data_IF_645805847855
#
_entry.id   IF_645805847855
#
_cell.length_a   1.000
_cell.length_b   1.000
_cell.length_c   1.000
_cell.angle_alpha   90.00
_cell.angle_beta   90.00
_cell.angle_gamma   90.00
#
_symmetry.space_group_name_H-M   'P 1'
#
loop_
_entity.id
_entity.type
_entity.pdbx_description
1 polymer ?
#
# COMPACT_ATOMS: atom_id res chain seq x y z
N UNK A 1 15.96 3.43 22.10
CA UNK A 1 15.20 4.61 21.34
C UNK A 1 15.83 4.33 19.98
N UNK A 2 15.41 3.98 18.58
CA UNK A 2 15.98 4.32 17.69
C UNK A 2 16.12 5.83 16.95
N UNK A 3 17.17 6.72 16.72
CA UNK A 3 17.31 8.09 16.15
C UNK A 3 16.38 7.91 14.89
N UNK A 4 15.66 9.07 14.88
CA UNK A 4 14.24 9.08 13.75
C UNK A 4 14.35 10.23 13.09
N UNK A 5 14.55 10.56 12.07
CA UNK A 5 14.47 11.84 10.76
C UNK A 5 13.02 11.51 10.01
N UNK A 6 12.53 13.37 9.98
CA UNK A 6 11.26 12.78 8.84
C UNK A 6 12.00 13.58 7.57
N UNK A 7 11.56 13.19 6.47
CA UNK A 7 12.29 13.51 5.43
C UNK A 7 11.12 13.73 4.54
N UNK A 8 11.05 15.03 3.76
CA UNK A 8 9.99 15.77 3.00
C UNK A 8 10.60 15.52 1.56
N UNK A 9 10.52 14.99 0.82
CA UNK A 9 11.11 14.52 -0.54
C UNK A 9 9.99 15.90 -1.49
N UNK A 10 10.86 16.43 -2.28
CA UNK A 10 10.20 17.14 -3.23
C UNK A 10 11.06 17.78 -4.23
N UNK A 11 9.93 18.30 -5.29
CA UNK A 11 10.64 18.69 -6.66
C UNK A 11 10.53 20.15 -7.10
N UNK A 12 9.53 20.62 -7.65
CA UNK A 12 9.28 21.65 -7.99
C UNK A 12 7.78 22.56 -7.51
N UNK A 13 6.96 22.07 -6.36
CA UNK A 13 5.56 23.06 -5.69
C UNK A 13 5.10 22.80 -4.30
N UNK A 14 5.80 24.64 -4.36
CA UNK A 14 5.82 25.30 -3.16
C UNK A 14 4.48 25.10 -2.34
N UNK A 15 3.32 25.50 -2.96
CA UNK A 15 2.26 25.17 -2.48
C UNK A 15 1.73 23.54 -1.42
N UNK A 16 2.35 22.57 -2.47
CA UNK A 16 2.57 20.75 -1.95
C UNK A 16 3.29 21.02 -0.73
N UNK A 17 4.37 21.24 -0.88
CA UNK A 17 5.56 21.46 0.43
C UNK A 17 5.02 21.68 1.49
N UNK A 18 4.50 22.79 1.37
CA UNK A 18 3.85 24.17 2.19
C UNK A 18 2.48 23.22 2.79
N UNK A 19 1.85 22.69 1.96
CA UNK A 19 0.82 21.71 2.60
C UNK A 19 1.26 20.67 3.73
N UNK A 20 2.41 20.02 3.23
CA UNK A 20 2.95 18.85 4.13
C UNK A 20 3.55 19.51 5.21
N UNK A 21 4.64 20.60 5.15
CA UNK A 21 5.16 21.40 6.18
C UNK A 21 4.40 21.78 7.25
N UNK A 22 3.31 22.52 7.02
CA UNK A 22 1.74 22.87 8.24
C UNK A 22 1.23 21.44 8.60
N UNK A 23 0.83 20.21 7.97
CA UNK A 23 0.74 19.21 8.42
C UNK A 23 1.85 18.73 9.50
N UNK A 24 3.15 18.85 9.43
CA UNK A 24 4.43 18.39 10.67
C UNK A 24 3.98 19.33 11.45
N UNK A 25 3.91 20.31 11.03
CA UNK A 25 3.82 21.44 12.47
C UNK A 25 2.75 21.51 13.31
N UNK A 26 1.89 20.70 12.54
CA UNK A 26 0.79 21.03 13.74
C UNK A 26 0.84 19.40 14.58
N UNK A 27 1.38 18.05 13.99
CA UNK A 27 1.66 16.87 14.38
C UNK A 27 2.33 16.70 15.82
N UNK A 28 2.37 15.48 16.66
CA UNK A 28 2.77 15.55 18.04
C UNK A 28 4.44 14.46 17.89
N UNK A 29 5.11 15.31 18.66
CA UNK A 29 5.93 15.00 18.59
C UNK A 29 6.38 14.29 20.71
N UNK A 30 5.82 14.49 21.01
CA UNK A 30 5.76 14.52 22.57
C UNK A 30 7.06 15.24 23.20
N UNK A 31 7.51 14.41 24.06
CA UNK A 31 9.11 15.20 24.49
C UNK A 31 10.22 15.22 23.41
N UNK A 32 10.01 14.46 22.38
CA UNK A 32 11.03 14.51 20.83
C UNK A 32 11.06 15.81 20.45
N UNK A 33 12.27 15.83 19.53
CA UNK A 33 12.54 16.66 18.96
C UNK A 33 13.27 16.34 17.38
N UNK A 34 12.24 16.04 16.74
CA UNK A 34 12.84 15.13 15.34
C UNK A 34 13.40 16.02 14.35
N UNK A 35 14.65 15.65 14.13
CA UNK A 35 15.03 16.57 12.83
C UNK A 35 14.22 16.33 11.60
N UNK A 36 14.40 17.29 10.74
CA UNK A 36 13.54 17.56 9.96
C UNK A 36 14.60 17.86 8.20
N UNK A 37 14.20 17.14 7.38
CA UNK A 37 15.38 17.16 6.59
C UNK A 37 14.29 17.27 5.05
N UNK A 38 14.43 18.52 4.60
CA UNK A 38 13.98 19.00 3.28
C UNK A 38 14.52 18.23 1.91
N UNK A 39 14.17 17.62 1.55
CA UNK A 39 15.16 16.61 0.25
C UNK A 39 14.68 16.92 -1.33
N UNK A 40 15.40 17.67 -1.91
CA UNK A 40 15.22 18.69 -2.99
C UNK A 40 15.56 18.36 -4.22
N UNK A 41 14.87 17.70 -5.44
CA UNK A 41 15.48 17.28 -6.62
C UNK A 41 15.81 18.66 -7.68
N UNK A 42 16.72 18.39 -8.14
CA UNK A 42 17.03 19.46 -8.84
C UNK A 42 16.05 19.99 -10.00
N UNK A 43 15.02 21.08 -10.31
CA UNK A 43 14.03 22.01 -10.74
C UNK A 43 14.95 22.63 -11.92
N UNK A 44 14.32 23.44 -13.05
CA UNK A 44 14.68 24.31 -13.59
C UNK A 44 14.91 25.71 -13.22
N UNK A 45 14.22 25.75 -11.90
CA UNK A 45 14.32 27.45 -11.11
C UNK A 45 15.09 26.46 -9.63
N UNK A 46 14.87 27.51 -8.66
CA UNK A 46 15.54 27.87 -7.22
C UNK A 46 14.13 28.01 -6.04
N UNK A 47 13.32 28.01 -6.85
CA UNK A 47 12.01 28.51 -5.69
C UNK A 47 11.74 28.11 -4.74
N UNK A 48 11.96 26.43 -4.90
CA UNK A 48 11.79 25.29 -3.62
C UNK A 48 13.03 25.08 -2.34
N UNK A 49 14.19 25.52 -3.57
CA UNK A 49 15.48 25.60 -2.84
C UNK A 49 15.45 26.75 -2.26
N UNK A 50 14.84 28.06 -2.26
CA UNK A 50 15.13 29.54 -1.39
C UNK A 50 13.65 29.45 -0.78
N UNK A 51 12.64 28.99 -0.88
CA UNK A 51 11.91 28.86 -0.05
C UNK A 51 11.75 27.50 1.50
N UNK A 52 12.76 26.48 1.02
CA UNK A 52 12.94 25.71 2.17
C UNK A 52 14.34 26.25 3.12
N UNK A 53 15.19 27.01 2.25
CA UNK A 53 16.08 27.58 3.11
C UNK A 53 15.44 28.42 3.98
N UNK A 54 14.64 29.04 3.59
CA UNK A 54 14.17 30.02 4.44
C UNK A 54 12.99 29.71 5.11
N UNK A 55 12.28 28.32 5.52
CA UNK A 55 11.95 27.79 6.16
C UNK A 55 11.93 27.55 7.41
N UNK A 56 11.35 27.97 9.10
CA UNK A 56 11.84 27.25 9.93
C UNK A 56 10.81 26.31 10.10
N UNK A 57 11.42 25.73 11.29
CA UNK A 57 11.37 24.36 11.87
C UNK A 57 10.77 24.58 13.14
N UNK A 58 9.58 24.49 13.55
CA UNK A 58 9.72 24.56 15.69
C UNK A 58 9.95 23.55 16.11
N UNK A 59 9.94 22.24 15.71
CA UNK A 59 9.77 21.23 16.79
C UNK A 59 11.85 20.44 17.29
N UNK A 60 13.06 20.79 15.95
CA UNK A 60 13.56 20.02 16.25
C UNK A 60 14.96 21.19 14.83
N UNK A 61 15.91 20.50 14.50
CA UNK A 61 16.55 20.53 13.89
C UNK A 61 16.36 20.88 12.28
N UNK A 62 16.61 21.42 11.30
CA UNK A 62 15.99 21.40 10.05
C UNK A 62 17.40 21.04 9.02
N UNK A 63 17.55 20.39 7.99
CA UNK A 63 18.56 19.98 7.00
C UNK A 63 18.04 20.60 5.82
N UNK A 64 17.92 21.34 4.48
CA UNK A 64 17.92 21.07 3.61
C UNK A 64 18.99 20.20 2.52
N UNK A 65 18.44 19.51 2.00
CA UNK A 65 19.37 18.88 0.88
C UNK A 65 19.11 19.16 -0.89
N UNK A 66 20.10 19.58 -1.04
CA UNK A 66 19.74 19.94 -2.52
C UNK A 66 20.42 18.91 -3.23
N UNK A 67 20.36 18.32 -4.47
CA UNK A 67 20.52 18.12 -4.94
C UNK A 67 21.08 18.51 -6.57
N UNK A 68 22.14 18.41 -6.86
CA UNK A 68 22.99 18.97 -8.13
C UNK A 68 22.47 19.04 -9.11
N UNK A 69 21.63 17.83 -9.81
CA UNK A 69 20.90 17.60 -10.89
C UNK A 69 19.74 16.78 -10.45
N UNK A 70 19.20 16.49 -11.97
CA UNK A 70 17.64 15.94 -11.56
C UNK A 70 18.31 14.54 -11.33
N UNK A 71 17.78 14.11 -10.00
CA UNK A 71 17.77 12.54 -10.21
C UNK A 71 16.71 11.53 -10.61
N UNK A 72 15.55 12.53 -10.80
CA UNK A 72 14.29 11.59 -11.29
C UNK A 72 13.91 10.88 -9.69
N UNK A 73 12.53 10.60 -10.07
CA UNK A 73 11.95 10.30 -8.53
C UNK A 73 12.98 8.36 -7.90
N UNK A 74 12.83 7.46 -8.87
CA UNK A 74 13.65 6.34 -8.51
C UNK A 74 15.17 6.69 -7.53
N UNK A 75 15.45 7.21 -8.45
CA UNK A 75 16.94 7.66 -7.63
C UNK A 75 17.11 8.62 -6.74
N UNK A 76 16.43 9.77 -6.79
CA UNK A 76 15.71 10.77 -5.59
C UNK A 76 15.77 10.00 -4.16
N UNK A 77 14.36 8.83 -4.46
CA UNK A 77 14.63 7.91 -2.96
C UNK A 77 15.36 7.02 -2.87
N UNK A 78 16.45 5.88 -3.42
CA UNK A 78 17.14 5.56 -3.27
C UNK A 78 18.56 6.28 -2.64
N UNK A 79 18.85 7.72 -3.13
CA UNK A 79 19.70 8.18 -2.01
C UNK A 79 19.30 8.68 -1.32
N UNK A 80 18.04 8.48 0.14
CA UNK A 80 17.45 8.94 0.75
C UNK A 80 18.66 8.31 1.95
N UNK A 81 18.88 6.63 1.53
CA UNK A 81 19.66 5.88 2.36
C UNK A 81 20.87 6.17 2.56
N UNK A 82 21.34 7.57 2.12
CA UNK A 82 22.57 7.55 3.36
C UNK A 82 22.63 8.70 4.57
N UNK A 83 21.23 8.88 4.66
CA UNK A 83 20.78 9.22 6.20
C UNK A 83 20.76 8.02 7.24
N UNK A 84 20.92 6.69 6.61
CA UNK A 84 21.26 5.76 7.69
C UNK A 84 22.24 5.83 8.45
N UNK A 85 23.36 6.83 7.94
CA UNK A 85 24.37 7.28 8.43
C UNK A 85 24.56 7.37 10.08
N UNK A 86 23.09 8.36 10.24
CA UNK A 86 22.91 9.29 11.33
C UNK A 86 21.92 9.26 12.29
N UNK A 87 20.65 8.32 11.51
CA UNK A 87 19.57 8.57 11.92
C UNK A 87 19.32 6.30 11.89
N UNK A 88 18.56 5.80 12.53
CA UNK A 88 18.33 4.49 12.46
C UNK A 88 16.68 4.08 12.08
N UNK A 89 16.02 5.14 12.37
CA UNK A 89 14.68 5.04 10.88
C UNK A 89 14.28 6.38 10.50
N UNK A 90 13.58 6.23 9.26
CA UNK A 90 13.36 7.12 8.05
C UNK A 90 12.19 7.70 7.77
N UNK A 91 11.36 8.70 8.19
CA UNK A 91 9.93 8.66 7.31
C UNK A 91 10.11 9.50 6.61
N UNK A 92 9.25 8.93 5.47
CA UNK A 92 9.42 9.33 4.34
C UNK A 92 8.56 9.90 3.57
N UNK A 93 8.02 11.34 3.12
CA UNK A 93 6.78 11.64 2.93
C UNK A 93 6.90 12.20 1.67
N UNK A 94 6.14 12.13 0.98
CA UNK A 94 6.50 13.29 -0.74
C UNK A 94 5.46 14.67 -0.36
N UNK A 95 5.60 15.57 -1.08
CA UNK A 95 5.39 16.59 -1.01
C UNK A 95 3.56 17.14 -1.07
N UNK A 96 2.94 16.18 -1.65
CA UNK A 96 1.24 16.10 -2.11
C UNK A 96 0.88 15.32 -0.90
N UNK A 97 1.36 14.91 0.24
CA UNK A 97 1.29 14.12 1.37
C UNK A 97 0.92 15.06 2.83
N UNK A 98 -0.22 14.83 3.32
CA UNK A 98 -0.19 15.27 4.86
C UNK A 98 -0.21 14.39 5.61
N UNK A 99 0.38 14.79 7.06
CA UNK A 99 0.21 13.56 8.24
C UNK A 99 -0.88 13.59 8.93
N UNK A 100 -1.27 12.87 9.93
CA UNK A 100 -2.23 12.90 10.93
C UNK A 100 -1.58 13.03 12.41
N UNK A 101 -1.93 13.80 13.20
CA UNK A 101 -1.36 14.50 14.36
C UNK A 101 -0.57 13.69 15.16
N UNK A 102 -1.17 12.38 15.30
CA UNK A 102 -0.28 11.06 15.93
C UNK A 102 0.70 10.21 15.04
N UNK A 103 0.80 10.53 13.75
CA UNK A 103 1.93 9.72 12.79
C UNK A 103 3.17 9.35 13.12
N UNK A 104 4.24 10.63 14.09
CA UNK A 104 4.81 10.04 14.71
C UNK A 104 4.75 9.15 15.83
N UNK A 105 4.36 9.35 16.70
CA UNK A 105 3.81 8.36 18.00
C UNK A 105 3.77 7.02 17.29
N UNK A 106 2.89 6.64 16.63
CA UNK A 106 2.66 5.19 15.66
C UNK A 106 3.96 4.92 15.17
N UNK A 107 5.02 5.55 14.02
CA UNK A 107 6.12 5.77 13.57
C UNK A 107 7.04 5.50 14.99
N UNK A 108 7.29 5.80 15.73
CA UNK A 108 7.88 5.68 17.04
C UNK A 108 7.83 4.08 17.83
N UNK A 109 6.56 4.00 17.75
CA UNK A 109 6.53 2.76 18.52
C UNK A 109 6.49 1.26 17.79
N UNK A 110 6.10 2.01 16.33
CA UNK A 110 6.24 0.71 15.83
C UNK A 110 7.55 0.25 15.34
N UNK A 111 8.60 1.40 14.91
CA UNK A 111 10.47 1.54 14.46
C UNK A 111 10.48 0.78 15.35
N UNK A 112 10.54 1.18 16.96
CA UNK A 112 11.34 0.44 18.30
C UNK A 112 10.78 -1.12 18.01
N UNK A 113 9.26 -1.65 17.69
CA UNK A 113 9.29 -3.00 17.69
C UNK A 113 9.98 -4.08 16.76
N UNK A 114 9.85 -3.27 15.42
CA UNK A 114 10.06 -3.98 14.09
C UNK A 114 11.64 -3.60 14.36
N UNK A 115 12.62 -3.08 14.43
CA UNK A 115 13.80 -1.98 13.77
C UNK A 115 14.58 -3.67 14.35
N UNK A 116 14.71 -4.99 14.78
CA UNK A 116 15.32 -5.91 14.70
C UNK A 116 14.27 -7.31 14.17
N UNK A 117 13.51 -7.10 13.68
CA UNK A 117 12.30 -8.18 12.88
C UNK A 117 12.85 -8.80 11.43
N UNK A 118 12.53 -10.15 11.64
CA UNK A 118 13.15 -10.77 10.35
C UNK A 118 11.81 -10.64 9.30
N UNK A 119 10.61 -10.54 9.83
CA UNK A 119 9.07 -10.52 8.92
C UNK A 119 8.85 -9.39 8.57
N UNK A 120 8.82 -8.51 9.61
CA UNK A 120 8.81 -6.59 8.78
C UNK A 120 10.04 -5.96 8.29
N UNK A 121 10.23 -5.37 6.96
CA UNK A 121 10.80 -4.61 5.75
C UNK A 121 10.62 -3.58 6.12
N UNK A 122 9.41 -3.38 6.65
CA UNK A 122 8.80 -1.55 6.47
C UNK A 122 7.76 -1.14 7.40
N UNK A 123 7.84 -0.14 7.17
CA UNK A 123 6.28 0.52 8.00
C UNK A 123 5.31 1.34 6.93
N UNK A 124 4.27 0.99 6.74
CA UNK A 124 3.08 2.32 6.30
C UNK A 124 2.64 3.02 7.07
N UNK A 125 2.58 4.39 6.51
CA UNK A 125 2.26 5.79 7.38
C UNK A 125 0.32 5.24 6.58
N UNK A 126 0.16 4.66 5.50
CA UNK A 126 -0.63 4.65 4.55
C UNK A 126 -1.88 3.59 4.50
N UNK A 127 -3.33 3.31 4.70
CA UNK A 127 -3.94 2.36 4.65
C UNK A 127 -5.09 2.19 3.60
N UNK A 128 -4.43 0.94 2.91
CA UNK A 128 -5.64 1.62 1.36
C UNK A 128 -7.16 1.26 1.73
N UNK A 129 -7.40 2.06 1.29
CA UNK A 129 -9.50 2.11 1.02
C UNK A 129 -9.64 1.21 -0.25
N UNK A 130 -8.50 1.23 -1.01
CA UNK A 130 -8.70 0.71 -2.60
C UNK A 130 -7.23 -0.55 -2.93
N UNK A 131 -8.20 -1.64 -3.41
CA UNK A 131 -7.27 -2.40 -4.09
C UNK A 131 -6.86 -1.70 -5.31
N UNK A 132 -5.81 -1.15 -5.58
CA UNK A 132 -4.98 -0.81 -6.68
C UNK A 132 -4.87 -1.79 -8.11
N UNK A 133 -4.99 -2.77 -7.47
CA UNK A 133 -5.15 -3.98 -8.79
C UNK A 133 -6.34 -3.84 -9.11
N UNK A 134 -7.52 -4.34 -8.50
CA UNK A 134 -9.06 -4.05 -9.06
C UNK A 134 -9.93 -2.81 -9.38
N UNK A 135 -9.14 -2.00 -8.46
CA UNK A 135 -9.88 -0.37 -8.50
C UNK A 135 -10.98 -0.53 -7.26
N UNK A 136 -11.20 -1.30 -7.00
CA UNK A 136 -12.52 -1.69 -5.55
C UNK A 136 -11.77 -1.32 -4.43
N UNK A 137 -13.16 -1.12 -3.53
CA UNK A 137 -13.39 -1.01 -2.06
C UNK A 137 -11.93 -2.67 -1.32
N UNK A 138 -11.28 -1.83 -0.34
CA UNK A 138 -10.79 -2.62 0.22
C UNK A 138 -10.93 -2.08 1.73
N UNK A 139 -10.90 -3.28 1.97
CA UNK A 139 -11.43 -3.45 3.82
C UNK A 139 -10.90 -4.66 4.18
N UNK A 140 -9.79 -4.43 5.18
CA UNK A 140 -8.97 -5.53 5.96
C UNK A 140 -9.59 -6.06 6.86
N UNK A 141 -9.49 -7.22 7.32
CA UNK A 141 -10.06 -8.05 8.20
C UNK A 141 -9.35 -7.00 9.19
N UNK A 142 -9.96 -6.45 10.69
CA UNK A 142 -9.57 -6.19 12.01
C UNK A 142 -9.27 -6.94 12.89
N UNK A 143 -8.50 -7.02 13.86
CA UNK A 143 -8.31 -7.52 14.99
C UNK A 143 -7.61 -6.69 16.05
N UNK A 144 -7.52 -7.18 17.44
CA UNK A 144 -7.51 -6.05 18.70
C UNK A 144 -6.21 -5.16 18.30
N UNK A 145 -5.36 -5.28 17.15
CA UNK A 145 -4.01 -4.30 16.87
C UNK A 145 -4.46 -3.10 15.99
N UNK A 146 -3.51 -1.88 15.64
CA UNK A 146 -3.69 -0.82 15.32
C UNK A 146 -2.80 -1.24 13.73
N UNK A 147 -2.43 -2.11 13.18
CA UNK A 147 -2.14 -2.47 11.86
C UNK A 147 -1.83 -4.57 11.76
N UNK A 148 -2.18 -4.27 10.60
CA UNK A 148 -1.98 -5.78 9.79
C UNK A 148 -0.55 -6.12 8.72
N UNK A 149 -0.26 -7.04 8.07
CA UNK A 149 1.00 -7.03 6.97
C UNK A 149 0.31 -7.26 5.98
N UNK A 150 1.12 -7.12 5.25
CA UNK A 150 1.14 -6.97 3.83
C UNK A 150 1.94 -7.66 2.92
N UNK A 151 2.78 -8.26 1.74
CA UNK A 151 3.66 -8.23 1.24
C UNK A 151 3.28 -7.21 -0.24
N UNK A 152 3.37 -6.05 0.40
CA UNK A 152 3.39 -5.12 -0.08
C UNK A 152 3.61 -3.76 0.38
N UNK A 153 4.39 -3.17 -0.37
CA UNK A 153 5.21 -2.08 0.27
C UNK A 153 3.72 -0.56 -0.02
N UNK A 154 4.43 0.73 0.51
CA UNK A 154 3.64 1.69 0.21
C UNK A 154 5.01 2.45 0.25
N UNK A 155 4.46 3.52 -0.82
CA UNK A 155 5.12 5.05 -1.14
C UNK A 155 4.05 6.35 -0.47
N UNK A 156 3.12 6.42 -0.05
CA UNK A 156 2.05 6.96 0.54
C UNK A 156 2.35 7.23 2.17
N UNK A 157 4.09 7.70 2.36
CA UNK A 157 4.39 7.61 3.89
C UNK A 157 4.70 6.25 4.14
N UNK A 158 5.99 6.46 4.00
CA UNK A 158 6.72 5.17 4.65
C UNK A 158 7.63 5.09 5.43
N UNK A 159 8.02 4.00 6.11
CA UNK A 159 9.41 4.31 7.25
C UNK A 159 10.18 3.51 6.85
N UNK A 160 11.21 4.08 6.76
CA UNK A 160 12.33 2.71 6.56
C UNK A 160 12.84 2.64 8.03
N UNK A 161 13.70 1.44 8.38
CA UNK A 161 14.37 1.14 9.17
C UNK A 161 15.88 0.73 8.78
N UNK A 162 17.12 1.25 9.37
CA UNK A 162 18.30 0.54 9.28
C UNK A 162 18.56 -1.08 8.25
N UNK A 163 18.61 -1.73 9.35
CA UNK A 163 18.47 -2.96 9.02
C UNK A 163 17.34 -3.52 7.91
N UNK A 164 16.48 -3.22 7.85
CA UNK A 164 15.57 -3.97 6.44
C UNK A 164 15.85 -2.73 5.39
N UNK A 165 16.32 -1.57 5.58
CA UNK A 165 16.73 -1.12 4.32
C UNK A 165 18.10 -1.15 3.89
N UNK A 166 19.20 -2.11 4.73
CA UNK A 166 20.17 -2.40 4.03
C UNK A 166 20.03 -4.21 3.41
N UNK A 167 19.07 -4.46 3.96
CA UNK A 167 18.87 -5.51 3.38
C UNK A 167 17.75 -5.62 1.80
N UNK A 168 17.01 -4.55 2.05
CA UNK A 168 16.41 -4.54 0.46
C UNK A 168 17.20 -3.55 -0.29
N UNK A 169 18.11 -2.51 0.11
CA UNK A 169 18.74 -2.26 -0.72
C UNK A 169 20.04 -2.97 -1.56
N UNK A 170 20.41 -4.03 -0.46
CA UNK A 170 21.56 -5.13 -1.59
C UNK A 170 20.65 -5.72 -2.14
N UNK A 171 19.71 -6.32 -2.14
CA UNK A 171 18.81 -7.01 -3.07
C UNK A 171 18.37 -6.37 -4.00
N UNK A 172 18.14 -5.02 -4.19
CA UNK A 172 17.34 -4.04 -5.33
C UNK A 172 18.79 -3.99 -5.69
N UNK A 173 19.90 -3.50 -5.58
CA UNK A 173 21.08 -3.03 -6.44
C UNK A 173 21.42 -4.70 -7.34
N UNK A 174 20.94 -5.61 -7.17
CA UNK A 174 20.91 -7.08 -8.18
C UNK A 174 19.53 -7.36 -9.06
N UNK A 175 18.50 -6.63 -8.59
CA UNK A 175 17.21 -6.93 -9.70
C UNK A 175 16.96 -5.65 -9.84
N UNK A 176 17.55 -5.09 -10.37
CA UNK A 176 16.79 -3.27 -11.07
C UNK A 176 16.12 -3.89 -12.06
N UNK A 177 16.28 -4.98 -13.25
CA UNK A 177 15.67 -4.85 -14.19
C UNK A 177 14.54 -6.63 -14.14
N UNK A 178 13.18 -6.42 -14.03
CA UNK A 178 11.98 -7.28 -14.47
C UNK A 178 11.30 -7.54 -15.79
N UNK A 179 10.89 -8.56 -15.55
CA UNK A 179 9.84 -8.33 -16.63
C UNK A 179 7.99 -8.76 -16.28
N UNK A 180 7.26 -9.66 -17.01
CA UNK A 180 5.97 -10.29 -16.30
C UNK A 180 6.66 -11.18 -15.59
N UNK A 181 6.44 -11.76 -14.10
CA UNK A 181 6.29 -12.78 -13.64
C UNK A 181 5.07 -13.58 -13.26
N UNK A 182 4.52 -14.98 -13.06
CA UNK A 182 3.61 -15.44 -12.35
C UNK A 182 3.24 -15.60 -11.20
N UNK A 183 4.62 -14.50 -9.96
CA UNK A 183 3.90 -14.88 -9.21
C UNK A 183 3.89 -13.64 -8.58
N UNK A 184 4.46 -12.71 -9.48
CA UNK A 184 3.91 -10.85 -9.28
C UNK A 184 2.68 -10.41 -10.03
N UNK A 185 1.76 -8.93 -9.14
CA UNK A 185 1.02 -8.67 -9.63
C UNK A 185 1.18 -7.99 -11.01
N UNK A 186 0.86 -8.05 -12.17
CA UNK A 186 0.78 -7.65 -13.39
C UNK A 186 0.93 -6.02 -13.41
N UNK A 187 0.57 -5.55 -12.80
CA UNK A 187 0.38 -4.05 -12.73
C UNK A 187 1.66 -3.74 -12.09
N UNK A 188 2.09 -4.09 -11.48
CA UNK A 188 3.81 -3.56 -10.71
C UNK A 188 5.19 -3.71 -11.88
N UNK A 189 4.70 -4.98 -12.92
CA UNK A 189 5.47 -4.95 -13.65
C UNK A 189 5.19 -3.98 -14.48
N UNK A 190 4.25 -3.36 -14.78
CA UNK A 190 4.28 -2.27 -15.86
C UNK A 190 4.71 -1.10 -15.57
N UNK A 191 5.02 -0.72 -14.64
CA UNK A 191 5.43 0.46 -13.89
C UNK A 191 6.93 0.92 -14.19
N UNK A 192 7.19 1.65 -14.99
CA UNK A 192 8.54 1.96 -15.74
C UNK A 192 9.72 2.89 -14.59
N UNK A 193 8.83 3.92 -14.16
CA UNK A 193 9.56 4.75 -13.48
C UNK A 193 9.25 4.35 -11.54
N UNK A 194 8.58 3.75 -11.16
CA UNK A 194 8.19 3.74 -10.06
C UNK A 194 9.43 2.97 -9.14
N UNK A 195 9.56 3.65 -7.81
CA UNK A 195 10.44 2.36 -7.38
C UNK A 195 10.06 1.55 -6.58
N UNK A 196 8.46 1.64 -6.01
CA UNK A 196 7.67 1.03 -5.55
C UNK A 196 7.75 -0.10 -5.66
N UNK A 197 7.11 -0.64 -6.91
CA UNK A 197 7.54 -2.17 -7.36
C UNK A 197 8.97 -2.86 -7.32
N UNK A 198 9.59 -2.41 -7.13
CA UNK A 198 10.95 -3.30 -6.74
C UNK A 198 10.51 -3.70 -4.93
N UNK A 199 9.89 -3.03 -4.33
CA UNK A 199 10.32 -3.14 -2.99
C UNK A 199 9.03 -3.81 -2.44
N UNK A 200 7.88 -3.81 -3.47
CA UNK A 200 6.54 -4.81 -3.32
C UNK A 200 7.17 -6.09 -4.11
N UNK A 201 8.05 -5.98 -5.02
CA UNK A 201 8.54 -7.81 -5.90
C UNK A 201 9.49 -7.87 -4.31
N UNK A 202 10.19 -7.77 -3.58
CA UNK A 202 11.32 -8.17 -2.65
C UNK A 202 10.36 -8.30 -1.31
N UNK A 203 9.42 -7.72 -0.87
CA UNK A 203 8.35 -8.29 -0.03
C UNK A 203 7.37 -9.52 -0.72
N UNK A 204 7.10 -9.64 -1.86
CA UNK A 204 6.93 -11.10 -1.87
C UNK A 204 7.70 -11.84 -2.53
N UNK A 205 8.57 -11.46 -3.11
CA UNK A 205 9.89 -12.94 -3.29
C UNK A 205 10.53 -13.36 -1.81
N UNK A 206 10.74 -12.51 -0.82
CA UNK A 206 11.36 -13.07 0.55
C UNK A 206 10.50 -12.87 1.66
N UNK A 207 9.06 -12.92 1.07
CA UNK A 207 7.60 -13.45 1.91
C UNK A 207 8.07 -12.42 3.74
N UNK A 208 8.29 -11.44 3.00
CA UNK A 208 8.37 -10.07 3.90
C UNK A 208 7.48 -9.37 3.88
N UNK A 209 6.94 -8.57 5.09
CA UNK A 209 6.24 -7.63 5.17
C UNK A 209 6.06 -6.40 5.45
N UNK A 210 4.96 -5.41 5.22
CA UNK A 210 4.61 -4.05 5.27
C UNK A 210 3.81 -3.63 6.53
N UNK A 211 4.17 -3.15 8.08
CA UNK A 211 3.07 -3.15 8.72
C UNK A 211 2.16 -2.39 7.98
N UNK A 212 0.86 -2.26 7.68
CA UNK A 212 -0.72 -1.14 7.04
C UNK A 212 -1.40 -1.26 8.49
N UNK A 213 -1.26 0.13 8.97
CA UNK A 213 -2.86 0.50 9.96
C UNK A 213 -3.78 0.44 9.72
N UNK A 214 -4.66 0.26 10.15
CA UNK A 214 -5.81 0.02 10.45
C UNK A 214 -6.59 1.45 9.81
N UNK A 215 -6.27 2.44 10.43
CA UNK A 215 -6.55 3.62 9.92
C UNK A 215 -5.09 4.57 9.40
N UNK A 216 -5.43 5.44 8.65
CA UNK A 216 -4.54 5.86 7.77
C UNK A 216 -4.10 7.42 8.54
N UNK A 217 -2.49 6.98 8.62
CA UNK A 217 -1.70 8.14 9.21
C UNK A 217 -1.33 9.14 8.40
N UNK A 218 -1.58 9.18 6.92
CA UNK A 218 -1.03 10.42 5.99
C UNK A 218 -2.23 9.80 4.95
N UNK A 219 -2.90 11.06 4.18
CA UNK A 219 -3.70 10.83 3.22
C UNK A 219 -2.77 11.69 1.66
N UNK A 220 -3.46 11.57 0.81
CA UNK A 220 -2.65 11.75 -0.79
C UNK A 220 -3.71 13.41 -0.89
N UNK A 221 -3.12 14.56 -1.68
CA UNK A 221 -4.36 15.53 -2.45
C UNK A 221 -4.36 14.60 -3.51
N UNK A 222 -3.21 13.66 -4.10
CA UNK A 222 -3.91 13.46 -5.37
C UNK A 222 -2.99 14.44 -6.69
N UNK A 223 -2.47 15.35 -6.60
CA UNK A 223 -1.97 16.43 -7.28
C UNK A 223 -0.73 15.63 -8.58
N UNK A 224 -1.51 16.29 -9.51
CA UNK A 224 -0.47 15.97 -11.26
C UNK A 224 1.38 16.04 -10.55
N UNK A 225 1.53 14.53 -10.11
CA UNK A 225 3.32 14.00 -10.28
C UNK A 225 3.28 13.32 -11.73
N UNK A 226 4.35 12.79 -11.34
CA UNK A 226 4.71 11.47 -12.73
C UNK A 226 4.23 10.63 -12.92
N UNK A 227 3.32 10.26 -12.01
CA UNK A 227 2.41 8.85 -11.94
C UNK A 227 1.08 9.43 -12.57
N UNK A 228 0.52 10.15 -12.17
CA UNK A 228 -0.82 10.85 -12.16
C UNK A 228 -1.37 11.69 -13.44
N UNK A 229 -1.98 10.77 -14.38
CA UNK A 229 -2.97 11.02 -15.60
C UNK A 229 -3.46 12.51 -15.82
N UNK A 230 -4.07 13.58 -16.16
CA UNK A 230 -4.78 14.86 -16.55
C UNK A 230 -6.06 14.86 -15.16
N UNK A 231 -6.62 13.17 -15.07
CA UNK A 231 -7.87 13.14 -13.94
C UNK A 231 -7.71 13.01 -12.57
N UNK A 232 -7.60 14.13 -11.94
CA UNK A 232 -7.45 13.68 -10.25
C UNK A 232 -7.97 12.54 -9.90
N UNK A 233 -7.90 11.35 -9.78
CA UNK A 233 -8.79 10.01 -8.90
C UNK A 233 -8.26 9.59 -7.23
N UNK A 234 -9.95 10.37 -6.56
CA UNK A 234 -9.49 10.84 -5.73
C UNK A 234 -10.12 9.14 -4.53
N UNK A 235 -9.90 8.11 -5.85
CA UNK A 235 -10.59 6.79 -5.02
C UNK A 235 -9.06 6.18 -3.92
N UNK A 236 -7.81 7.10 -4.31
CA UNK A 236 -6.98 6.66 -3.49
C UNK A 236 -6.79 7.58 -1.87
N UNK A 237 -7.76 8.64 -1.96
CA UNK A 237 -7.35 8.97 -0.75
C UNK A 237 -8.36 8.43 0.20
N UNK A 238 -7.59 8.63 1.23
CA UNK A 238 -8.28 7.59 2.73
C UNK A 238 -8.52 8.34 3.49
N UNK A 239 -9.39 7.86 4.90
CA UNK A 239 -9.46 8.29 6.02
C UNK A 239 -8.39 8.90 6.92
N UNK A 240 -7.89 9.92 7.61
CA UNK A 240 -6.91 10.35 8.06
C UNK A 240 -7.14 9.84 10.14
N UNK A 241 -6.39 9.55 10.61
CA UNK A 241 -6.75 9.43 11.82
C UNK A 241 -6.73 10.75 12.52
N UNK A 242 -7.12 11.18 13.33
CA UNK A 242 -8.01 12.57 13.64
C UNK A 242 -7.80 12.38 15.39
N UNK A 243 -6.96 13.67 16.40
CA UNK A 243 -6.74 13.28 17.34
C UNK A 243 -5.72 12.99 17.92
N UNK A 244 -5.50 12.35 19.60
CA UNK A 244 -4.36 12.42 19.79
C UNK A 244 -4.33 10.95 20.66
N UNK A 245 -4.01 10.19 19.51
CA UNK A 245 -4.15 9.08 19.54
C UNK A 245 -2.41 8.16 20.46
N UNK A 246 -2.02 8.21 21.27
CA UNK A 246 -0.62 7.82 22.11
C UNK A 246 -0.34 6.41 22.32
N UNK A 247 -1.15 5.60 22.16
CA UNK A 247 -1.17 3.91 22.86
C UNK A 247 -1.40 3.33 21.09
N UNK A 248 -0.31 2.59 20.75
CA UNK A 248 -0.89 2.00 19.53
C UNK A 248 -0.50 0.85 19.79
N UNK A 249 -1.04 -0.96 19.28
CA UNK A 249 -0.83 -2.26 19.37
C UNK A 249 -0.61 -2.75 18.08
N UNK A 250 0.71 -3.82 18.59
CA UNK A 250 0.99 -3.90 16.87
C UNK A 250 1.38 -5.96 17.18
N UNK A 251 0.97 -6.33 16.55
CA UNK A 251 1.30 -8.02 16.46
C UNK A 251 3.02 -8.45 16.68
N UNK A 252 3.36 -9.61 17.79
CA UNK A 252 4.55 -9.18 17.31
C UNK A 252 4.94 -10.61 16.35
N UNK A 253 4.44 -11.05 15.64
CA UNK A 253 4.55 -11.91 14.45
C UNK A 253 3.77 -11.96 13.26
N UNK A 254 3.92 -12.62 11.93
CA UNK A 254 2.72 -12.98 10.98
C UNK A 254 2.04 -13.95 11.55
N UNK A 255 2.10 -14.69 12.55
CA UNK A 255 1.65 -15.69 13.03
C UNK A 255 -0.07 -15.21 14.34
N UNK A 256 0.20 -13.73 14.91
CA UNK A 256 -0.86 -13.21 15.81
C UNK A 256 -1.49 -11.97 14.71
N UNK A 257 -0.27 -11.37 13.74
CA UNK A 257 -0.96 -10.68 12.70
C UNK A 257 -1.91 -10.97 11.51
N UNK A 258 -2.98 -9.87 11.01
CA UNK A 258 -3.73 -10.54 9.95
C UNK A 258 -3.11 -10.06 8.72
N UNK A 259 -2.89 -10.97 7.54
CA UNK A 259 -1.76 -11.03 6.70
C UNK A 259 -2.30 -10.85 5.14
N UNK A 260 -1.73 -10.48 4.53
CA UNK A 260 -2.62 -10.07 3.12
C UNK A 260 -0.68 -10.14 2.11
N UNK A 261 -1.54 -11.33 1.26
CA UNK A 261 -0.39 -10.96 0.04
C UNK A 261 -0.36 -9.76 -0.57
N UNK A 262 0.90 -9.68 -1.72
CA UNK A 262 0.78 -8.85 -2.78
C UNK A 262 -0.36 -8.72 -3.71
N UNK A 263 -1.34 -9.50 -3.55
CA UNK A 263 -2.46 -9.64 -4.46
C UNK A 263 -3.56 -9.37 -3.92
N UNK A 264 -3.41 -8.57 -2.80
CA UNK A 264 -4.63 -8.18 -1.32
C UNK A 264 -5.61 -9.67 -0.94
N UNK A 265 -4.95 -10.96 -1.12
CA UNK A 265 -5.97 -11.69 -0.80
C UNK A 265 -5.43 -12.50 0.62
N UNK A 266 -6.29 -12.33 1.74
CA UNK A 266 -5.75 -13.09 2.94
C UNK A 266 -5.12 -14.62 3.10
N UNK A 267 -4.55 -14.55 3.50
CA UNK A 267 -3.09 -15.41 3.95
C UNK A 267 -3.63 -16.62 4.83
N UNK A 268 -4.54 -16.08 5.59
CA UNK A 268 -5.62 -17.29 6.89
C UNK A 268 -6.51 -17.96 5.93
N UNK A 269 -6.87 -17.87 4.77
CA UNK A 269 -7.29 -19.21 3.61
C UNK A 269 -6.80 -19.99 4.02
N UNK A 270 -5.67 -20.21 3.26
CA UNK A 270 -4.50 -21.01 3.26
C UNK A 270 -5.10 -22.18 4.68
N UNK A 271 -5.06 -21.60 5.79
CA UNK A 271 -5.12 -22.46 6.92
C UNK A 271 -6.91 -22.75 7.53
N UNK A 272 -7.62 -21.45 7.23
CA UNK A 272 -8.97 -22.12 6.94
C UNK A 272 -8.92 -23.57 5.88
N UNK A 273 -8.72 -23.67 4.83
CA UNK A 273 -8.88 -24.50 4.18
C UNK A 273 -8.26 -26.12 4.13
N UNK A 274 -7.12 -25.75 4.84
CA UNK A 274 -5.86 -27.09 5.28
C UNK A 274 -5.27 -27.19 4.45
N UNK A 275 -4.47 -26.29 3.14
CA UNK A 275 -4.03 -26.24 1.97
C UNK A 275 -2.81 -25.02 2.32
N UNK A 276 -1.97 -25.54 1.62
CA UNK A 276 -0.25 -24.64 1.68
C UNK A 276 -0.14 -23.95 0.49
N UNK A 277 0.08 -23.01 0.41
CA UNK A 277 0.56 -21.59 -0.17
C UNK A 277 0.71 -22.26 -1.70
N UNK A 278 1.17 -23.63 -1.40
CA UNK A 278 2.25 -24.41 -2.77
C UNK A 278 1.11 -25.20 -3.57
N UNK A 279 0.17 -25.28 -3.11
CA UNK A 279 -0.98 -26.37 -3.65
C UNK A 279 -2.21 -25.52 -3.81
N UNK A 280 -2.43 -24.44 -3.18
CA UNK A 280 -3.05 -23.27 -3.64
C UNK A 280 -3.76 -21.67 -4.34
N UNK A 281 -3.68 -21.75 -5.25
CA UNK A 281 -4.02 -20.49 -5.31
C UNK A 281 -5.29 -19.85 -5.05
N UNK A 282 -4.96 -18.82 -3.91
CA UNK A 282 -6.09 -17.89 -3.19
C UNK A 282 -6.23 -16.74 -4.65
N UNK A 283 -7.40 -16.38 -5.22
CA UNK A 283 -7.87 -15.70 -6.33
C UNK A 283 -8.84 -15.28 -6.18
N UNK A 284 -9.46 -14.52 -4.82
CA UNK A 284 -11.37 -14.76 -5.11
C UNK A 284 -10.97 -12.75 -5.46
N UNK A 285 -9.98 -12.01 -5.83
CA UNK A 285 -9.95 -10.58 -6.19
C UNK A 285 -10.15 -11.00 -7.74
N UNK A 286 -9.62 -12.02 -8.24
CA UNK A 286 -9.57 -12.83 -9.85
C UNK A 286 -7.88 -11.99 -10.33
N UNK A 287 -6.82 -11.27 -10.00
CA UNK A 287 -5.97 -11.00 -10.53
C UNK A 287 -4.74 -11.60 -10.74
N UNK A 288 -4.82 -12.77 -10.17
CA UNK A 288 -3.22 -13.83 -9.99
C UNK A 288 -3.60 -14.69 -11.28
N UNK A 289 -4.82 -15.37 -11.48
CA UNK A 289 -5.38 -16.07 -12.73
C UNK A 289 -4.55 -17.75 -12.79
N UNK A 290 -4.10 -17.85 -11.54
CA UNK A 290 -3.60 -19.39 -11.21
C UNK A 290 -2.38 -19.24 -12.05
N UNK A 291 -1.26 -18.33 -12.24
CA UNK A 291 -0.10 -18.28 -13.38
C UNK A 291 0.80 -18.92 -13.31
N UNK A 292 0.61 -19.60 -11.92
CA UNK A 292 1.65 -20.53 -10.88
C UNK A 292 1.15 -21.94 -11.24
N UNK A 293 0.29 -22.08 -11.31
CA UNK A 293 -0.61 -23.46 -12.08
C UNK A 293 -0.52 -24.38 -10.48
N UNK A 294 -0.82 -23.68 -9.86
CA UNK A 294 -1.26 -24.35 -7.97
C UNK A 294 -2.56 -25.76 -8.91
N UNK A 295 -2.47 -26.93 -7.24
CA UNK A 295 -3.38 -27.39 -8.13
C UNK A 295 -4.78 -27.47 -7.46
N UNK A 296 -4.99 -26.35 -6.74
CA UNK A 296 -6.16 -25.69 -6.35
C UNK A 296 -6.29 -24.45 -6.24
N UNK A 297 -7.49 -24.03 -6.72
CA UNK A 297 -7.74 -22.53 -7.19
C UNK A 297 -8.85 -22.69 -6.58
N UNK A 298 -8.98 -21.30 -5.54
CA UNK A 298 -10.12 -20.58 -4.76
C UNK A 298 -9.91 -19.32 -5.82
N UNK A 299 -11.71 -18.99 -6.46
CA UNK A 299 -11.73 -17.64 -6.79
C UNK A 299 -13.35 -17.56 -7.17
N UNK A 300 -13.80 -16.50 -7.29
CA UNK A 300 -14.78 -15.74 -7.57
C UNK A 300 -15.40 -16.31 -9.36
N UNK A 301 -14.50 -16.29 -9.81
CA UNK A 301 -14.52 -16.83 -10.81
C UNK A 301 -15.44 -18.00 -11.40
N UNK A 302 -16.20 -18.08 -11.79
CA UNK A 302 -17.01 -19.09 -12.32
C UNK A 302 -16.68 -19.53 -13.50
N UNK A 303 -16.09 -20.95 -13.36
CA UNK A 303 -14.83 -21.78 -14.52
C UNK A 303 -15.62 -23.11 -14.35
N UNK A 304 -15.20 -23.87 -15.41
CA UNK A 304 -15.62 -25.02 -15.71
C UNK A 304 -14.97 -26.37 -15.41
N UNK A 305 -14.42 -26.51 -14.12
CA UNK A 305 -13.63 -26.93 -13.45
C UNK A 305 -14.01 -28.39 -12.19
N UNK A 306 -13.54 -29.29 -12.08
CA UNK A 306 -14.11 -30.12 -10.77
C UNK A 306 -14.40 -29.00 -9.36
N UNK A 307 -15.55 -28.47 -9.49
CA UNK A 307 -16.37 -27.91 -8.17
C UNK A 307 -15.50 -28.71 -6.76
N UNK A 308 -14.39 -28.62 -6.03
CA UNK A 308 -14.42 -29.29 -4.57
C UNK A 308 -15.26 -28.37 -3.58
N UNK A 309 -15.21 -27.03 -3.31
CA UNK A 309 -16.00 -26.65 -2.38
C UNK A 309 -16.39 -25.31 -2.74
N UNK A 310 -17.31 -25.20 -2.06
CA UNK A 310 -17.87 -23.36 -2.88
C UNK A 310 -18.65 -22.32 -1.18
N UNK A 311 -18.45 -21.25 -1.67
CA UNK A 311 -18.36 -20.26 -0.18
C UNK A 311 -19.08 -19.20 -0.68
N UNK A 312 -20.07 -18.42 0.32
CA UNK A 312 -20.72 -17.46 0.43
C UNK A 312 -20.29 -16.09 -0.21
N UNK A 313 -20.80 -15.17 -0.56
CA UNK A 313 -20.71 -13.46 -0.34
C UNK A 313 -20.99 -12.69 0.62
N UNK A 314 -20.41 -13.55 1.32
CA UNK A 314 -21.88 -12.53 2.70
C UNK A 314 -21.40 -11.60 3.82
N UNK A 315 -19.94 -11.96 3.90
CA UNK A 315 -19.32 -11.17 4.85
C UNK A 315 -19.08 -9.75 4.17
N UNK A 316 -18.43 -8.87 4.93
CA UNK A 316 -17.05 -7.72 4.43
C UNK A 316 -16.27 -7.26 5.67
N UNK A 317 -14.83 -7.93 5.81
CA UNK A 317 -14.41 -8.28 4.72
C UNK A 317 -14.69 -9.55 3.84
N UNK A 318 -14.56 -9.70 2.07
CA UNK A 318 -15.08 -11.43 1.95
C UNK A 318 -14.85 -12.37 2.12
N UNK A 319 -13.65 -12.43 2.28
CA UNK A 319 -12.81 -13.54 2.69
C UNK A 319 -13.31 -14.28 4.16
N UNK A 320 -13.83 -13.41 5.11
CA UNK A 320 -14.51 -13.89 6.36
C UNK A 320 -15.57 -14.86 5.85
N UNK A 321 -16.18 -15.23 4.86
CA UNK A 321 -17.00 -16.37 3.77
C UNK A 321 -16.48 -17.58 3.84
N UNK A 322 -14.89 -17.54 3.29
CA UNK A 322 -14.17 -18.31 3.14
C UNK A 322 -13.70 -19.07 4.59
N UNK A 323 -13.35 -17.95 5.53
CA UNK A 323 -12.67 -18.48 6.60
C UNK A 323 -13.56 -19.35 7.53
N UNK A 324 -14.85 -18.47 7.64
CA UNK A 324 -16.11 -19.14 8.16
C UNK A 324 -16.99 -20.27 7.70
N UNK A 325 -16.40 -20.96 6.59
CA UNK A 325 -16.63 -21.81 5.77
C UNK A 325 -18.40 -21.93 5.43
N UNK A 326 -18.39 -20.58 5.27
CA UNK A 326 -20.11 -20.21 4.97
C UNK A 326 -20.17 -21.06 3.53
N UNK A 327 -21.75 -21.86 3.35
CA UNK A 327 -21.81 -22.38 2.19
C UNK A 327 -22.26 -21.39 0.87
N UNK A 328 -22.13 -21.31 0.16
CA UNK A 328 -22.40 -20.18 -1.00
C UNK A 328 -22.34 -21.02 -2.48
N UNK A 329 -22.37 -20.13 -3.41
CA UNK A 329 -22.73 -20.12 -4.91
C UNK A 329 -21.51 -18.95 -5.65
N UNK A 330 -20.76 -18.30 -4.71
CA UNK A 330 -19.75 -16.76 -5.12
C UNK A 330 -18.70 -16.89 -5.10
N UNK A 331 -17.67 -17.85 -4.32
CA UNK A 331 -16.44 -18.27 -4.51
C UNK A 331 -16.25 -19.98 -4.24
N UNK A 332 -15.85 -20.54 -5.11
CA UNK A 332 -15.37 -21.60 -5.60
C UNK A 332 -13.94 -22.24 -5.41
N UNK A 333 -13.78 -23.31 -4.58
CA UNK A 333 -12.17 -24.02 -4.67
C UNK A 333 -12.57 -25.51 -6.00
N UNK A 334 -11.75 -24.93 -6.91
CA UNK A 334 -11.45 -25.84 -8.10
C UNK A 334 -10.25 -26.68 -7.84
N UNK A 335 -10.18 -28.30 -8.39
CA UNK A 335 -8.65 -28.83 -8.87
C UNK A 335 -8.50 -28.43 -9.99
N UNK A 336 -7.36 -28.25 -10.31
CA UNK A 336 -7.18 -27.64 -11.70
C UNK A 336 -6.11 -29.02 -12.44
N UNK A 337 -5.85 -30.25 -12.16
CA UNK A 337 -4.98 -31.50 -12.09
C UNK A 337 -6.28 -31.81 -13.14
N UNK A 338 -7.22 -31.58 -13.18
CA UNK A 338 -8.10 -32.52 -14.19
C UNK A 338 -8.45 -32.03 -15.52
N UNK A 339 -8.25 -33.35 -16.73
CA UNK A 339 -8.02 -33.16 -18.18
C UNK A 339 -9.10 -32.68 -18.89
N UNK A 340 -10.06 -32.10 -18.73
CA UNK A 340 -11.40 -32.10 -18.98
C UNK A 340 -11.74 -30.55 -18.95
N UNK A 341 -10.67 -29.55 -19.21
CA UNK A 341 -10.70 -28.05 -19.60
C UNK A 341 -11.30 -27.95 -20.33
N UNK A 342 -12.80 -27.20 -20.48
CA UNK A 342 -13.30 -26.31 -21.20
C UNK A 342 -12.98 -24.75 -20.97
N UNK A 343 -12.62 -23.69 -21.30
CA UNK A 343 -12.03 -22.64 -20.98
C UNK A 343 -13.79 -22.28 -21.63
N UNK A 344 -14.01 -21.26 -20.58
CA UNK A 344 -15.08 -20.00 -20.91
C UNK A 344 -15.13 -19.11 -19.41
N UNK A 345 -15.25 -17.89 -19.31
CA UNK A 345 -14.95 -17.32 -18.30
C UNK A 345 -16.41 -16.91 -18.36
N UNK A 346 -17.02 -16.90 -17.59
CA UNK A 346 -18.17 -16.00 -17.08
C UNK A 346 -17.52 -14.87 -16.04
N UNK A 347 -17.74 -13.56 -17.15
CA UNK A 347 -17.03 -12.32 -16.34
C UNK A 347 -17.82 -11.12 -15.75
N UNK A 348 -18.28 -12.10 -14.55
CA UNK A 348 -18.65 -11.09 -13.53
C UNK A 348 -18.50 -11.77 -12.54
N UNK A 349 -17.32 -10.93 -12.05
CA UNK A 349 -16.61 -11.11 -10.25
C UNK A 349 -17.82 -10.68 -9.44
N UNK A 350 -18.40 -11.23 -8.52
CA UNK A 350 -19.21 -11.27 -7.73
C UNK A 350 -19.06 -9.72 -6.53
N UNK A 351 -18.01 -9.58 -7.05
CA UNK A 351 -17.23 -8.73 -5.79
C UNK A 351 -18.15 -7.21 -6.72
N UNK A 352 -18.48 -7.02 -7.84
CA UNK A 352 -18.70 -5.46 -8.08
C UNK A 352 -20.07 -5.64 -8.12
N UNK A 353 -21.17 -7.06 -8.25
CA UNK A 353 -22.73 -6.78 -8.30
C UNK A 353 -22.74 -6.26 -6.48
N UNK A 354 -22.27 -6.66 -5.70
CA UNK A 354 -22.47 -5.69 -4.35
C UNK A 354 -21.83 -4.31 -4.23
N UNK A 355 -20.88 -3.73 -4.94
CA UNK A 355 -20.73 -2.26 -5.24
C UNK A 355 -22.09 -1.75 -6.34
N UNK A 356 -22.54 -2.35 -7.12
CA UNK A 356 -23.41 -1.85 -8.04
C UNK A 356 -25.18 -1.12 -6.97
N UNK A 357 -25.06 -1.57 -6.23
CA UNK A 357 -25.91 -1.55 -4.76
C UNK A 357 -26.14 0.61 -5.28
N UNK A 358 -24.74 0.87 -4.66
CA UNK A 358 -24.37 2.16 -3.94
C UNK A 358 -24.44 2.69 -5.33
N UNK A 359 -24.22 2.08 -6.32
CA UNK A 359 -23.78 3.21 -7.58
C UNK A 359 -25.75 3.08 -8.42
N UNK A 360 -26.14 1.71 -7.93
CA UNK A 360 -27.59 2.31 -8.40
C UNK A 360 -28.26 3.68 -7.99
N UNK A 361 -28.08 3.59 -6.33
CA UNK A 361 -28.59 4.33 -5.36
C UNK A 361 -27.88 5.65 -6.02
N UNK A 362 -26.73 5.63 -6.48
CA UNK A 362 -26.29 6.99 -6.78
C UNK A 362 -27.48 7.59 -8.36
N UNK A 363 -27.27 6.93 -9.29
CA UNK A 363 -27.99 6.77 -10.15
C UNK A 363 -29.11 6.92 -10.12
N UNK A 364 -30.07 6.58 -9.05
CA UNK A 364 -31.35 6.64 -8.82
C UNK A 364 -31.35 8.45 -8.15
N UNK A 365 -30.12 8.81 -7.39
CA UNK A 365 -30.28 10.28 -6.68
C UNK A 365 -30.02 11.60 -8.07
N UNK A 366 -28.76 11.29 -8.31
CA UNK A 366 -28.31 12.10 -9.63
C UNK A 366 -28.88 12.16 -10.76
N UNK A 367 -29.83 10.91 -11.28
CA UNK A 367 -30.33 10.55 -12.64
C UNK A 367 -29.92 10.11 -13.59
N UNK A 368 -30.04 9.39 -14.26
CA UNK A 368 -29.39 8.65 -15.89
C UNK A 368 -29.07 9.37 -16.43
N UNK A 369 -29.54 10.15 -16.80
CA UNK A 369 -29.45 11.46 -17.81
C UNK A 369 -27.79 12.18 -17.46
N UNK A 370 -27.65 12.58 -16.59
CA UNK A 370 -26.90 13.36 -15.85
C UNK A 370 -25.78 12.36 -15.78
N UNK A 371 -25.89 11.06 -15.09
CA UNK A 371 -24.77 10.06 -15.45
C UNK A 371 -24.09 9.76 -16.72
N UNK A 372 -25.22 9.48 -18.07
CA UNK A 372 -24.24 9.35 -19.02
C UNK A 372 -23.68 10.44 -19.72
N UNK A 373 -23.99 11.75 -18.93
CA UNK A 373 -24.06 13.12 -19.81
C UNK A 373 -22.41 13.30 -19.56
N UNK A 374 -22.07 12.73 -18.07
CA UNK A 374 -20.85 12.79 -17.33
C UNK A 374 -19.76 12.01 -17.66
N UNK A 375 -20.71 10.70 -18.00
CA UNK A 375 -19.62 9.17 -18.71
C UNK A 375 -19.44 10.25 -20.15
N UNK A 376 -20.07 10.55 -20.69
CA UNK A 376 -19.69 11.40 -22.47
C UNK A 376 -18.80 12.42 -22.35
N UNK A 377 -18.59 12.98 -21.04
CA UNK A 377 -17.74 14.47 -20.60
C UNK A 377 -16.05 13.94 -20.37
N UNK A 378 -15.86 12.11 -19.70
CA UNK A 378 -15.00 12.14 -19.45
C UNK A 378 -14.00 10.77 -20.21
N UNK A 379 -14.92 10.22 -21.44
CA UNK A 379 -14.43 9.21 -21.98
C UNK A 379 -14.66 10.10 -23.30
#
# INVERSE_FOLDING_TARGET
MNKIAIIAVTYNRIDSLTRLLKSLENAEYGDERPTLIISIDKSKTDAVEKFADDYHWPHGERIVRKHEKNLGLRNHMMSLGEWFEKFDTLIILEDDLVVSPCFYTYTRQASDKYMDSKEVCGISLYSFSCNYLTRTSFIPVKNEYDGYFMNCAMSWGEVWMKPQWNEFHAWYLEHQEFTSEPHLPEIICCWSKSWLKYHTRYCIETDKYFLHPYVSLTTNYTEQGEHSSEDVSYIFQTTLQQGKKTDFSFPDSAEEAVCYDGFFENKAIYKSLGLSEEECCVDINGTKGNRQKRRFWLTSQKVKLPKVKSFALTYRPVEMGVIDRVEGEEIFLYDTDCTEQKYGVSGVTYLYTASLESGLSVIRKYGLKNFLKELCNRF
#
